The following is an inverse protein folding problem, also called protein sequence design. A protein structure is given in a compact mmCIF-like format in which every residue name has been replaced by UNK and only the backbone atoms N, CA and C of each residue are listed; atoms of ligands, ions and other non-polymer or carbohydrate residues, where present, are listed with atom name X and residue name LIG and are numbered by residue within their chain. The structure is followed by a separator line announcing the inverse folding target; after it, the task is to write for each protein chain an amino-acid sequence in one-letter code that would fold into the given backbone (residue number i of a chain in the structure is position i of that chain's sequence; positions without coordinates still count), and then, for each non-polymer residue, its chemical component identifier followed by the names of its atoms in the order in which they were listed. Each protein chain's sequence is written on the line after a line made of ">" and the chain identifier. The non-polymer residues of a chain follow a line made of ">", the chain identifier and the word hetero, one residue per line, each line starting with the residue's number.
data_IF_469577272055
#
_entry.id   IF_469577272055
#
_cell.length_a   1.000
_cell.length_b   1.000
_cell.length_c   1.000
_cell.angle_alpha   90.00
_cell.angle_beta   90.00
_cell.angle_gamma   90.00
#
_symmetry.space_group_name_H-M   'P 1'
#
loop_
_entity.id
_entity.type
_entity.pdbx_description
1 polymer ?
#
# COMPACT_ATOMS: atom_id res chain seq x y z
N UNK A 1 -15.40 7.94 -16.86
CA UNK A 1 -14.06 8.52 -17.29
C UNK A 1 -13.48 9.75 -15.96
N UNK A 2 -12.65 10.09 -15.87
CA UNK A 2 -12.02 11.12 -14.94
C UNK A 2 -10.79 10.79 -14.81
N UNK A 3 -10.26 12.05 -14.08
CA UNK A 3 -8.90 12.97 -14.14
C UNK A 3 -7.91 11.47 -13.82
N UNK A 4 -8.36 10.49 -12.51
CA UNK A 4 -7.67 9.77 -12.19
C UNK A 4 -6.98 8.48 -13.21
N UNK A 5 -8.15 8.59 -14.22
CA UNK A 5 -7.67 7.46 -15.49
C UNK A 5 -6.33 8.41 -16.37
N UNK A 6 -6.23 9.23 -16.31
CA UNK A 6 -5.08 10.15 -16.75
C UNK A 6 -3.50 10.08 -16.38
N UNK A 7 -3.55 9.14 -15.30
CA UNK A 7 -2.57 8.74 -14.52
C UNK A 7 -1.25 7.83 -14.98
N UNK A 8 -0.35 7.73 -14.75
CA UNK A 8 0.35 6.55 -14.96
C UNK A 8 0.75 5.98 -13.58
N UNK A 9 0.53 4.64 -13.38
CA UNK A 9 0.18 3.81 -12.38
C UNK A 9 1.52 3.10 -12.07
N UNK A 10 2.23 2.57 -11.37
CA UNK A 10 2.99 1.35 -10.89
C UNK A 10 2.74 0.54 -9.55
N UNK A 11 2.30 -0.80 -9.69
CA UNK A 11 1.92 -1.38 -9.04
C UNK A 11 2.82 -2.86 -9.34
N UNK A 12 2.73 -3.84 -8.35
CA UNK A 12 3.36 -5.14 -8.12
C UNK A 12 2.46 -5.68 -8.39
N UNK A 13 1.24 -5.41 -8.40
CA UNK A 13 0.20 -6.40 -8.32
C UNK A 13 -0.04 -6.89 -9.39
N UNK A 14 0.10 -8.09 -10.06
CA UNK A 14 -0.68 -8.57 -11.52
C UNK A 14 -1.92 -8.62 -11.95
N UNK A 15 -2.93 -8.34 -10.77
CA UNK A 15 -4.41 -8.75 -11.10
C UNK A 15 -4.95 -7.20 -11.40
N UNK A 16 -3.83 -5.91 -10.44
CA UNK A 16 -3.94 -4.90 -10.34
C UNK A 16 -3.68 -4.06 -11.89
N UNK A 17 -2.07 -4.63 -12.34
CA UNK A 17 -2.00 -4.29 -13.43
C UNK A 17 -2.78 -4.28 -14.47
N UNK A 18 -3.19 -5.76 -15.03
CA UNK A 18 -4.27 -6.42 -15.84
C UNK A 18 -5.35 -5.28 -15.77
N UNK A 19 -5.61 -5.24 -14.66
CA UNK A 19 -7.29 -4.09 -14.69
C UNK A 19 -7.17 -2.58 -15.02
N UNK A 20 -5.91 -2.07 -14.91
CA UNK A 20 -5.68 -1.03 -15.07
C UNK A 20 -5.40 -0.76 -16.59
N UNK A 21 -4.53 -1.28 -17.01
CA UNK A 21 -4.41 -2.01 -18.36
C UNK A 21 -5.63 -1.81 -19.55
N UNK A 22 -6.73 -2.79 -18.40
CA UNK A 22 -8.47 -2.79 -19.35
C UNK A 22 -8.90 -1.43 -19.45
N UNK A 23 -8.59 -0.60 -18.52
CA UNK A 23 -9.27 0.76 -18.25
C UNK A 23 -8.34 1.58 -19.28
N UNK A 24 -7.24 1.21 -20.13
CA UNK A 24 -6.50 2.03 -20.84
C UNK A 24 -5.50 2.88 -19.90
N UNK A 25 -5.38 2.53 -18.96
CA UNK A 25 -4.55 3.57 -17.83
C UNK A 25 -2.99 2.80 -18.02
N UNK A 26 -1.89 4.08 -18.47
CA UNK A 26 -0.81 3.62 -18.61
C UNK A 26 -0.31 3.21 -17.16
N UNK A 27 0.34 1.91 -17.80
CA UNK A 27 0.51 1.21 -15.93
C UNK A 27 2.39 0.28 -16.23
N UNK A 28 2.91 0.99 -15.13
CA UNK A 28 4.36 -0.26 -15.20
C UNK A 28 4.26 -1.24 -14.46
N UNK A 29 4.62 -2.54 -14.38
CA UNK A 29 4.78 -3.45 -13.91
C UNK A 29 6.32 -3.56 -13.72
N UNK A 30 6.81 -2.94 -12.45
CA UNK A 30 8.49 -3.97 -12.07
C UNK A 30 8.39 -5.60 -12.13
N UNK A 31 9.72 -5.73 -12.19
CA UNK A 31 9.92 -6.91 -12.96
C UNK A 31 10.37 -7.31 -11.41
N UNK A 32 10.39 -9.16 -11.20
CA UNK A 32 10.99 -9.67 -10.03
C UNK A 32 10.16 -11.20 -9.68
N UNK A 33 10.34 -11.46 -8.40
CA UNK A 33 9.76 -13.12 -8.50
C UNK A 33 8.03 -12.83 -8.32
N UNK A 34 7.29 -13.72 -8.87
CA UNK A 34 5.90 -13.64 -9.16
C UNK A 34 5.40 -14.30 -7.37
N UNK A 35 4.66 -14.42 -6.87
CA UNK A 35 3.95 -14.91 -5.74
C UNK A 35 2.81 -15.05 -5.88
N UNK A 36 2.89 -16.88 -5.71
CA UNK A 36 1.49 -17.87 -6.41
C UNK A 36 0.26 -17.04 -5.65
N UNK A 37 0.14 -16.73 -4.76
CA UNK A 37 -0.95 -16.79 -3.93
C UNK A 37 -1.41 -15.72 -3.81
N UNK A 38 -0.89 -14.08 -3.68
CA UNK A 38 -1.27 -12.65 -4.25
C UNK A 38 -0.80 -12.44 -5.13
N UNK A 39 -0.11 -12.77 -6.46
CA UNK A 39 0.18 -12.35 -7.64
C UNK A 39 1.01 -11.20 -7.23
N UNK A 40 1.98 -11.07 -6.65
CA UNK A 40 2.60 -9.70 -6.20
C UNK A 40 3.82 -10.22 -6.71
N UNK A 41 4.35 -9.37 -7.32
CA UNK A 41 5.89 -9.35 -7.78
C UNK A 41 6.54 -8.72 -6.75
N UNK A 42 7.92 -9.19 -6.03
CA UNK A 42 8.86 -9.06 -4.98
C UNK A 42 10.12 -9.40 -5.68
N UNK A 43 11.11 -9.49 -3.87
CA UNK A 43 12.53 -9.82 -4.74
C UNK A 43 13.20 -8.34 -5.22
N UNK A 44 14.49 -8.54 -4.89
CA UNK A 44 15.65 -7.25 -5.16
C UNK A 44 15.61 -6.36 -6.22
N UNK A 45 15.05 -7.03 -7.52
CA UNK A 45 14.87 -6.48 -8.69
C UNK A 45 13.39 -5.24 -8.78
N UNK A 46 12.21 -5.90 -7.88
CA UNK A 46 11.70 -4.91 -7.88
C UNK A 46 11.92 -3.67 -7.16
N UNK A 47 12.69 -3.94 -5.83
CA UNK A 47 13.30 -2.82 -4.72
C UNK A 47 13.94 -2.04 -5.99
N UNK A 48 14.87 -2.54 -6.56
CA UNK A 48 15.72 -1.69 -7.19
C UNK A 48 15.21 -0.67 -8.54
N UNK A 49 13.75 -1.36 -9.29
CA UNK A 49 12.86 -0.43 -10.15
C UNK A 49 12.51 0.42 -9.38
N UNK A 50 11.64 0.38 -8.06
CA UNK A 50 11.03 1.16 -7.54
C UNK A 50 12.11 2.70 -7.47
N UNK A 51 13.14 2.18 -6.94
CA UNK A 51 14.14 3.45 -6.48
C UNK A 51 14.68 4.44 -7.72
N UNK A 52 13.88 4.16 -8.97
CA UNK A 52 13.56 5.02 -10.19
C UNK A 52 12.30 6.28 -9.82
N UNK A 53 11.40 5.82 -9.52
CA UNK A 53 10.50 6.29 -8.75
C UNK A 53 10.34 7.47 -8.09
N UNK A 54 9.63 8.27 -8.35
CA UNK A 54 9.23 9.42 -7.58
C UNK A 54 7.44 9.32 -7.36
N UNK A 55 6.61 8.77 -6.23
CA UNK A 55 5.16 8.46 -6.19
C UNK A 55 4.43 10.02 -5.90
N UNK A 56 3.56 10.66 -6.54
CA UNK A 56 2.63 11.91 -5.95
C UNK A 56 1.89 11.10 -5.45
N UNK A 57 1.41 9.59 -5.22
CA UNK A 57 0.21 9.53 -4.00
C UNK A 57 1.03 7.75 -4.26
N UNK A 58 1.09 6.96 -3.03
CA UNK A 58 0.85 5.45 -2.78
C UNK A 58 0.36 4.81 -2.08
N UNK A 59 -0.72 4.08 -2.64
CA UNK A 59 -1.86 3.18 -1.94
C UNK A 59 -1.77 1.98 -1.31
N UNK A 60 -1.40 1.84 0.01
CA UNK A 60 -1.16 0.43 -0.04
C UNK A 60 -1.93 -0.62 0.97
N UNK A 61 -2.13 -1.82 1.09
CA UNK A 61 -2.56 -2.49 2.04
C UNK A 61 -1.95 -2.90 3.74
N UNK A 62 -2.43 -2.54 4.70
CA UNK A 62 -1.95 -4.12 5.62
C UNK A 62 -2.76 -5.13 6.36
N UNK A 63 -2.26 -6.03 6.98
CA UNK A 63 -3.13 -6.70 7.39
C UNK A 63 -3.29 -6.29 9.13
N UNK A 64 -2.53 -5.75 9.84
CA UNK A 64 -2.58 -4.40 11.14
C UNK A 64 -2.30 -3.77 11.27
N UNK A 65 -3.03 -2.80 11.99
CA UNK A 65 -2.25 -1.44 12.15
C UNK A 65 -2.76 -1.11 13.42
N UNK A 66 -2.00 -0.92 14.75
CA UNK A 66 -1.43 -0.81 16.73
C UNK A 66 -0.70 0.52 15.96
N UNK A 67 -1.21 1.59 17.60
CA UNK A 67 -0.50 2.41 17.65
C UNK A 67 0.81 2.35 17.97
N UNK A 68 1.05 1.22 18.30
CA UNK A 68 2.71 0.91 18.89
C UNK A 68 3.48 -0.05 17.75
N UNK A 69 2.67 -0.78 16.95
CA UNK A 69 3.76 -1.40 15.71
C UNK A 69 3.22 -0.76 14.57
N UNK A 70 2.73 0.32 14.50
CA UNK A 70 1.85 1.07 13.01
C UNK A 70 1.39 -0.18 12.17
N UNK A 71 1.83 -0.22 10.43
CA UNK A 71 1.51 -0.90 9.91
C UNK A 71 2.11 -2.33 9.90
N UNK A 72 1.40 -3.21 9.90
CA UNK A 72 2.00 -5.02 9.84
C UNK A 72 1.47 -5.73 8.52
N UNK A 73 2.56 -6.49 8.06
CA UNK A 73 1.86 -7.72 7.38
C UNK A 73 2.53 -9.12 7.78
N UNK A 74 2.15 -10.49 7.36
CA UNK A 74 2.75 -11.20 7.69
C UNK A 74 4.41 -11.65 6.79
N UNK A 75 4.73 -10.90 5.92
CA UNK A 75 5.66 -11.53 5.17
C UNK A 75 6.68 -10.16 4.80
N UNK A 76 7.90 -10.77 5.56
CA UNK A 76 8.81 -9.69 5.41
C UNK A 76 9.07 -8.78 3.99
N UNK A 77 9.04 -9.67 2.94
CA UNK A 77 9.40 -9.12 1.82
C UNK A 77 8.33 -8.15 1.09
N UNK A 78 6.74 -8.42 1.52
CA UNK A 78 5.85 -8.05 1.22
C UNK A 78 5.72 -6.36 1.95
N UNK A 79 6.81 -6.58 3.07
CA UNK A 79 6.81 -5.46 4.15
C UNK A 79 7.72 -4.54 3.68
N UNK A 80 8.80 -4.93 3.35
CA UNK A 80 9.75 -4.73 2.41
C UNK A 80 9.51 -3.46 0.68
N UNK A 81 8.70 -4.10 0.14
CA UNK A 81 8.00 -4.21 -1.22
C UNK A 81 7.47 -2.64 -0.85
N UNK A 82 6.85 -2.45 0.17
CA UNK A 82 5.90 -1.20 0.93
C UNK A 82 6.20 -0.52 1.55
N UNK A 83 7.10 -0.66 2.29
CA UNK A 83 8.67 0.50 3.05
C UNK A 83 9.08 1.20 1.23
N UNK A 84 9.54 0.08 0.73
CA UNK A 84 10.32 1.30 -0.76
C UNK A 84 9.21 2.05 -1.96
N UNK A 85 8.44 1.72 -1.54
CA UNK A 85 6.82 2.01 -2.25
C UNK A 85 7.08 3.49 -1.34
N UNK A 86 6.74 3.48 -0.03
CA UNK A 86 5.97 4.28 0.75
C UNK A 86 7.63 5.83 0.97
N UNK A 87 8.76 5.29 1.16
CA UNK A 87 9.99 6.12 0.89
C UNK A 87 9.82 6.95 -0.10
N UNK A 88 9.50 6.73 -1.21
CA UNK A 88 9.10 7.25 -2.64
C UNK A 88 8.59 8.20 -3.17
N UNK A 89 7.34 7.99 -2.07
CA UNK A 89 6.05 8.93 -2.09
C UNK A 89 6.05 9.69 -1.36
N UNK A 90 5.57 11.09 -2.07
CA UNK A 90 5.01 12.31 -1.20
C UNK A 90 3.55 12.14 -0.65
N UNK A 91 2.56 11.46 -1.03
CA UNK A 91 1.46 11.20 -0.05
C UNK A 91 0.78 9.40 0.00
N UNK A 92 0.98 9.40 1.02
CA UNK A 92 1.31 8.06 2.04
C UNK A 92 -0.18 7.64 2.55
N UNK A 93 -0.83 6.46 1.98
CA UNK A 93 -1.89 5.71 1.59
C UNK A 93 -2.10 4.34 2.48
N UNK A 94 -2.75 4.01 3.60
CA UNK A 94 -2.89 2.93 4.07
C UNK A 94 -4.45 2.29 3.74
N UNK A 95 -4.44 1.16 3.22
CA UNK A 95 -6.22 0.76 2.47
C UNK A 95 -6.38 0.12 3.72
N UNK A 96 -7.02 0.06 4.81
CA UNK A 96 -7.37 -1.13 5.67
C UNK A 96 -8.76 -0.95 6.09
N UNK A 97 -9.16 -2.11 6.52
CA UNK A 97 -11.05 -2.72 7.00
C UNK A 97 -10.95 -2.19 8.41
N UNK A 98 -11.78 -1.78 8.88
CA UNK A 98 -12.11 -2.12 10.34
C UNK A 98 -11.59 -3.10 11.50
N UNK A 99 -11.55 -4.48 10.37
CA UNK A 99 -11.23 -5.48 11.15
C UNK A 99 -9.59 -6.16 11.01
N UNK A 100 -9.11 -4.67 10.95
CA UNK A 100 -7.57 -4.65 10.97
C UNK A 100 -6.66 -3.86 12.13
N UNK A 101 -7.95 -3.30 12.73
CA UNK A 101 -7.15 -2.61 13.99
C UNK A 101 -6.65 -3.28 14.86
N UNK A 102 -5.82 -2.55 15.40
CA UNK A 102 -5.51 -3.63 17.41
C UNK A 102 -4.67 -5.12 16.59
N UNK A 103 -4.78 -5.40 15.17
CA UNK A 103 -4.36 -6.53 15.06
C UNK A 103 -2.73 -6.33 14.66
N UNK A 104 -1.83 -6.94 14.93
CA UNK A 104 -0.39 -7.11 14.88
C UNK A 104 0.14 -8.49 14.14
N UNK A 105 1.26 -8.31 13.11
CA UNK A 105 1.63 -9.06 12.08
C UNK A 105 3.09 -9.04 12.63
N UNK A 106 4.17 -10.15 12.12
CA UNK A 106 5.22 -10.53 11.84
C UNK A 106 6.38 -9.28 11.40
N UNK A 107 5.39 -8.89 9.99
CA UNK A 107 6.78 -7.87 9.38
C UNK A 107 5.93 -6.52 9.44
N UNK A 108 6.94 -4.92 10.40
CA UNK A 108 6.52 -3.89 9.82
C UNK A 108 6.73 -3.42 8.45
N UNK A 109 5.79 -2.60 8.07
CA UNK A 109 5.75 -2.01 6.95
C UNK A 109 6.21 0.16 6.90
N UNK A 110 6.03 0.15 8.25
CA UNK A 110 6.10 0.99 9.15
C UNK A 110 5.00 2.05 9.99
N UNK A 111 5.56 3.20 11.08
CA UNK A 111 5.40 3.47 12.66
C UNK A 111 3.86 4.13 11.88
N UNK A 112 2.79 4.43 12.92
CA UNK A 112 1.57 4.84 12.56
C UNK A 112 1.34 6.10 12.05
N UNK A 113 2.79 7.35 12.31
CA UNK A 113 2.86 8.44 11.73
C UNK A 113 3.39 8.55 10.24
N UNK A 114 3.62 7.13 9.55
CA UNK A 114 3.99 7.27 8.11
C UNK A 114 3.35 7.38 6.82
N UNK A 115 2.15 7.44 7.03
CA UNK A 115 1.17 7.45 6.11
C UNK A 115 -0.74 7.66 6.55
N UNK A 116 -1.81 8.07 5.93
CA UNK A 116 -2.60 8.52 6.43
C UNK A 116 -3.84 7.09 5.96
N UNK A 117 -4.26 7.12 6.95
CA UNK A 117 -5.81 5.90 6.93
C UNK A 117 -6.54 5.88 5.95
N UNK A 118 -6.93 4.78 5.23
CA UNK A 118 -8.20 5.05 4.57
C UNK A 118 -9.11 4.03 4.86
N UNK A 119 -10.28 3.98 5.50
CA UNK A 119 -11.06 2.85 6.08
C UNK A 119 -12.51 2.67 5.76
N UNK A 120 -13.17 1.48 5.75
CA UNK A 120 -14.63 1.67 5.94
C UNK A 120 -14.93 2.02 7.19
N UNK A 121 -14.39 2.02 8.36
CA UNK A 121 -14.93 2.75 9.81
C UNK A 121 -13.39 2.53 10.27
N UNK A 122 -13.53 3.30 11.19
CA UNK A 122 -12.41 3.37 12.65
C UNK A 122 -13.03 3.22 13.48
N UNK A 123 -12.69 1.70 14.40
CA UNK A 123 -13.36 1.28 15.34
C UNK A 123 -13.15 2.18 16.66
N UNK A 124 -11.82 2.91 16.90
CA UNK A 124 -11.37 3.52 17.92
C UNK A 124 -10.96 5.10 17.29
N UNK A 125 -11.68 6.30 17.57
CA UNK A 125 -11.07 7.60 17.62
C UNK A 125 -9.49 7.94 18.18
N UNK A 126 -9.02 6.80 18.85
CA UNK A 126 -7.79 7.25 18.95
C UNK A 126 -6.71 7.28 18.15
N UNK A 127 -6.77 6.63 16.89
CA UNK A 127 -5.60 6.51 15.22
C UNK A 127 -6.53 7.92 14.63
N UNK A 128 -6.84 8.88 15.20
CA UNK A 128 -7.18 9.94 14.65
C UNK A 128 -6.27 10.94 15.27
N UNK A 129 -6.22 10.75 16.14
CA UNK A 129 -4.78 11.30 16.78
C UNK A 129 -3.30 11.54 16.27
N UNK A 130 -3.17 10.17 15.88
CA UNK A 130 -2.11 9.52 15.22
C UNK A 130 -1.93 9.61 14.24
N UNK A 131 -2.64 9.45 13.40
CA UNK A 131 -2.87 10.00 11.63
C UNK A 131 -4.01 10.60 11.15
N UNK A 132 -3.71 11.23 10.36
CA UNK A 132 -4.83 11.55 9.68
C UNK A 132 -5.76 10.06 8.83
N UNK A 133 -7.23 9.81 9.25
CA UNK A 133 -8.10 9.11 9.16
C UNK A 133 -9.14 9.61 8.37
N UNK A 134 -9.05 8.66 7.35
CA UNK A 134 -10.18 9.23 5.91
C UNK A 134 -11.33 7.65 6.33
N UNK A 135 -12.74 7.95 6.72
CA UNK A 135 -13.89 6.83 6.77
C UNK A 135 -14.27 7.30 5.32
N UNK A 136 -14.63 6.27 4.17
CA UNK A 136 -15.23 6.26 3.26
C UNK A 136 -16.35 4.83 3.06
N UNK A 137 -17.40 5.49 2.60
CA UNK A 137 -18.29 4.19 2.12
C UNK A 137 -18.16 3.96 0.99
N UNK A 138 -18.31 2.57 0.99
CA UNK A 138 -18.15 1.82 -0.42
C UNK A 138 -19.16 1.97 -1.36
#
# INVERSE_FOLDING_TARGET
>A
EGPALQAAYVTNGIAHARMLVQKGCRTYLPGGQVRPITEAITGPETLAALQHYNFTKAFMGANGVSPAEGFTTPDPEEASIKTAALQRARERWFLVDNTKFDMVYSAVIGDIGCGAILTNHCPDPRYAQLTFVKECSV
#
